data_IF_049140987818
#
_entry.id   IF_049140987818
#
_cell.length_a   1.000
_cell.length_b   1.000
_cell.length_c   1.000
_cell.angle_alpha   90.00
_cell.angle_beta   90.00
_cell.angle_gamma   90.00
#
_symmetry.space_group_name_H-M   'P 1'
#
loop_
_entity.id
_entity.type
_entity.pdbx_description
1 polymer ?
#
# COMPACT_ATOMS: atom_id res chain seq x y z
N UNK A 1 19.53 -32.63 -19.47
CA UNK A 1 20.14 -31.44 -20.27
C UNK A 1 19.15 -30.37 -20.55
N UNK A 2 17.77 -30.61 -20.94
CA UNK A 2 16.99 -29.56 -21.49
C UNK A 2 16.26 -29.20 -20.03
N UNK A 3 15.73 -30.08 -18.94
CA UNK A 3 15.33 -30.36 -18.01
C UNK A 3 15.69 -29.14 -17.03
N UNK A 4 17.08 -29.76 -16.90
CA UNK A 4 17.83 -29.05 -15.90
C UNK A 4 18.11 -27.62 -16.53
N UNK A 5 18.75 -27.16 -17.67
CA UNK A 5 18.89 -26.06 -18.02
C UNK A 5 17.42 -24.98 -18.25
N UNK A 6 16.10 -25.39 -18.31
CA UNK A 6 14.84 -24.89 -17.67
C UNK A 6 14.52 -25.02 -16.19
N UNK A 7 15.10 -25.86 -15.32
CA UNK A 7 15.27 -25.90 -13.76
C UNK A 7 15.89 -24.26 -13.25
N UNK A 8 16.90 -24.05 -14.27
CA UNK A 8 18.33 -23.11 -13.88
C UNK A 8 17.52 -21.60 -14.32
N UNK A 9 17.25 -21.91 -15.07
CA UNK A 9 16.37 -20.62 -15.62
C UNK A 9 14.66 -20.03 -14.87
N UNK A 10 14.85 -21.01 -14.79
CA UNK A 10 12.97 -20.88 -13.40
C UNK A 10 13.79 -20.36 -11.94
N UNK A 11 14.89 -21.17 -11.68
CA UNK A 11 15.54 -20.71 -10.56
C UNK A 11 16.34 -19.16 -10.83
N UNK A 12 16.68 -19.13 -11.49
CA UNK A 12 17.29 -17.40 -12.12
C UNK A 12 16.07 -16.58 -11.77
N UNK A 13 14.99 -16.84 -12.72
CA UNK A 13 14.03 -15.62 -12.42
C UNK A 13 13.50 -15.67 -11.07
N UNK A 14 12.97 -16.74 -10.24
CA UNK A 14 12.94 -16.85 -9.36
C UNK A 14 13.24 -15.90 -8.22
N UNK A 15 14.98 -16.08 -8.42
CA UNK A 15 16.14 -15.21 -7.78
C UNK A 15 15.97 -13.64 -8.17
N UNK A 16 16.28 -13.57 -9.26
CA UNK A 16 15.48 -12.06 -10.02
C UNK A 16 14.57 -11.98 -9.07
N UNK A 17 12.94 -12.04 -9.55
CA UNK A 17 11.88 -11.73 -8.42
C UNK A 17 11.99 -11.30 -7.37
N UNK A 18 12.55 -12.66 -6.43
CA UNK A 18 12.84 -12.54 -4.77
C UNK A 18 13.81 -11.49 -4.85
N UNK A 19 14.94 -10.87 -5.60
CA UNK A 19 15.99 -9.46 -5.05
C UNK A 19 15.12 -8.59 -5.39
N UNK A 20 13.91 -8.48 -6.56
CA UNK A 20 13.62 -7.48 -6.96
C UNK A 20 12.34 -6.99 -5.97
N UNK A 21 11.59 -8.16 -5.98
CA UNK A 21 10.28 -7.57 -4.86
C UNK A 21 10.43 -7.82 -3.54
N UNK A 22 11.51 -8.44 -2.96
CA UNK A 22 11.43 -9.01 -1.82
C UNK A 22 12.58 -8.05 -0.90
N UNK A 23 13.31 -7.26 -1.39
CA UNK A 23 14.26 -6.00 -0.21
C UNK A 23 13.12 -5.11 0.06
N UNK A 24 12.40 -4.89 0.26
CA UNK A 24 11.57 -4.27 0.82
C UNK A 24 9.85 -4.54 1.05
N UNK A 25 9.64 -4.86 2.26
CA UNK A 25 8.02 -5.02 2.68
C UNK A 25 7.05 -3.95 2.29
N UNK A 26 5.65 -4.03 2.07
CA UNK A 26 5.16 -3.63 2.00
C UNK A 26 4.97 -2.31 2.84
N UNK A 27 5.24 -2.57 4.27
CA UNK A 27 5.49 -2.13 5.74
C UNK A 27 6.62 -0.96 5.38
N UNK A 28 8.04 -1.58 4.52
CA UNK A 28 8.97 -0.45 4.70
C UNK A 28 8.63 0.25 3.67
N UNK A 29 7.49 0.26 2.64
CA UNK A 29 8.07 0.84 1.62
C UNK A 29 6.71 2.71 1.78
N UNK A 30 5.31 1.50 2.80
CA UNK A 30 4.45 2.82 3.01
C UNK A 30 5.38 3.79 4.21
N UNK A 31 6.34 3.18 5.50
CA UNK A 31 6.86 4.17 6.42
C UNK A 31 7.59 4.92 5.48
N UNK A 32 8.41 4.69 4.25
CA UNK A 32 9.61 5.67 3.62
C UNK A 32 8.42 6.78 2.80
N UNK A 33 7.51 6.18 2.80
CA UNK A 33 6.33 7.37 1.77
C UNK A 33 6.09 8.33 2.65
N UNK A 34 5.40 7.84 4.11
CA UNK A 34 4.89 8.35 4.74
C UNK A 34 5.64 9.66 5.51
N UNK A 35 7.11 9.26 5.79
CA UNK A 35 8.14 10.27 6.30
C UNK A 35 8.30 10.58 5.10
N UNK A 36 8.59 10.44 4.00
CA UNK A 36 8.84 11.66 3.14
C UNK A 36 7.70 12.40 2.94
N UNK A 37 6.47 12.25 2.62
CA UNK A 37 5.51 13.28 2.69
C UNK A 37 5.24 13.98 3.90
N UNK A 38 5.61 13.65 5.62
CA UNK A 38 5.28 14.02 6.32
C UNK A 38 6.59 15.38 6.62
N UNK A 39 7.39 14.85 6.42
CA UNK A 39 9.07 15.90 6.23
C UNK A 39 8.97 17.03 5.06
N UNK A 40 8.05 16.51 4.17
CA UNK A 40 8.24 17.50 3.12
C UNK A 40 7.02 18.86 3.44
N UNK A 41 5.78 18.32 4.28
CA UNK A 41 4.77 18.80 4.04
C UNK A 41 5.02 19.87 5.80
N UNK A 42 5.92 18.96 6.67
CA UNK A 42 6.23 19.44 8.35
C UNK A 42 7.26 20.92 7.35
N UNK A 43 8.65 20.65 6.63
CA UNK A 43 9.05 21.73 6.19
C UNK A 43 8.53 22.74 4.81
N UNK A 44 7.35 22.42 4.62
CA UNK A 44 6.44 23.65 3.59
C UNK A 44 5.92 24.71 4.80
N UNK A 45 5.28 24.26 5.49
CA UNK A 45 4.60 24.57 6.82
C UNK A 45 5.68 25.70 7.35
N UNK A 46 6.67 25.23 8.10
CA UNK A 46 7.67 26.21 8.61
C UNK A 46 8.67 26.52 8.01
N UNK A 47 8.76 27.03 6.50
CA UNK A 47 9.20 27.84 5.42
C UNK A 47 8.21 28.83 5.50
N UNK A 48 6.53 28.37 5.77
CA UNK A 48 5.92 30.01 5.79
C UNK A 48 5.95 30.46 6.59
N UNK A 49 6.34 29.96 8.43
CA UNK A 49 5.88 30.74 9.53
C UNK A 49 7.44 31.24 9.42
N UNK A 50 8.51 30.98 8.69
CA UNK A 50 9.94 31.36 8.21
C UNK A 50 9.89 32.87 7.85
N UNK A 51 8.96 33.05 6.68
CA UNK A 51 8.39 34.06 6.14
C UNK A 51 7.70 35.28 6.71
N UNK A 52 6.70 34.48 7.58
CA UNK A 52 6.21 35.42 8.69
C UNK A 52 6.99 36.24 9.86
N UNK A 53 8.06 35.80 9.96
CA UNK A 53 9.17 36.63 10.65
C UNK A 53 9.56 37.98 9.75
N UNK A 54 9.70 37.61 8.60
CA UNK A 54 10.15 39.11 7.59
C UNK A 54 9.00 39.91 6.95
N UNK A 55 7.95 39.11 7.42
CA UNK A 55 6.90 40.15 7.46
C UNK A 55 6.04 40.89 8.95
N UNK A 56 7.31 40.96 9.90
CA UNK A 56 6.71 40.83 10.93
C UNK A 56 5.46 40.58 11.59
N UNK A 57 4.90 39.59 11.37
CA UNK A 57 3.65 38.74 11.82
C UNK A 57 3.39 38.10 13.18
N UNK A 58 5.08 37.79 13.20
CA UNK A 58 5.58 36.27 14.18
C UNK A 58 6.73 36.87 15.09
N UNK A 59 6.80 36.31 16.22
CA UNK A 59 7.82 36.39 16.82
C UNK A 59 8.88 35.39 16.51
N UNK A 60 10.49 35.74 16.67
CA UNK A 60 11.02 34.65 16.19
C UNK A 60 11.28 33.35 17.33
N UNK A 61 10.81 33.58 18.50
CA UNK A 61 10.91 32.46 19.47
C UNK A 61 9.52 31.67 19.42
N UNK A 62 8.11 32.39 19.08
CA UNK A 62 7.37 31.05 18.29
C UNK A 62 7.93 30.32 17.29
N UNK A 63 7.77 31.04 16.07
CA UNK A 63 8.39 29.93 14.83
C UNK A 63 9.63 29.33 15.34
N UNK A 64 10.89 29.92 16.46
CA UNK A 64 11.54 28.71 16.87
C UNK A 64 11.20 27.00 17.77
N UNK A 65 9.83 27.50 17.99
CA UNK A 65 9.29 26.52 18.99
C UNK A 65 8.38 25.77 17.74
N UNK A 66 7.75 26.01 16.89
CA UNK A 66 7.08 26.10 15.88
C UNK A 66 8.03 24.71 15.24
N UNK A 67 8.99 25.19 14.48
CA UNK A 67 10.53 24.43 14.00
C UNK A 67 10.60 23.45 14.80
N UNK A 68 10.77 23.71 16.15
CA UNK A 68 11.11 22.50 17.04
C UNK A 68 10.01 21.31 16.89
N UNK A 69 8.67 21.54 16.96
CA UNK A 69 7.76 20.46 17.11
C UNK A 69 7.58 19.78 15.73
N UNK A 70 7.69 20.87 14.68
CA UNK A 70 7.38 20.50 13.08
C UNK A 70 8.41 19.17 12.75
N UNK A 71 9.68 19.36 13.60
CA UNK A 71 10.44 18.39 13.28
C UNK A 71 11.02 17.34 14.29
N UNK A 72 10.61 17.55 15.32
CA UNK A 72 10.78 16.14 16.68
C UNK A 72 10.50 14.88 15.93
N UNK A 73 9.16 14.87 15.33
CA UNK A 73 8.49 13.52 14.84
C UNK A 73 9.34 13.17 13.63
N UNK A 74 9.32 14.22 12.33
CA UNK A 74 10.38 13.48 11.14
C UNK A 74 11.90 12.70 11.61
N UNK A 75 12.34 13.82 12.77
CA UNK A 75 13.93 13.03 12.78
C UNK A 75 13.38 11.99 13.80
N UNK A 76 12.11 11.86 14.75
CA UNK A 76 12.13 10.42 15.29
C UNK A 76 12.02 9.39 14.40
N UNK A 77 10.89 9.78 13.41
CA UNK A 77 10.82 8.40 12.54
C UNK A 77 11.76 8.16 11.99
N UNK A 78 13.13 9.07 11.15
CA UNK A 78 14.29 8.54 10.52
C UNK A 78 14.84 7.20 11.82
N UNK A 79 15.26 8.18 13.10
CA UNK A 79 15.64 7.12 13.83
C UNK A 79 15.18 5.41 13.83
N UNK A 80 14.45 5.57 13.90
CA UNK A 80 13.48 4.46 13.78
C UNK A 80 13.18 3.46 12.66
N UNK A 81 13.34 4.39 11.53
CA UNK A 81 13.41 3.46 10.10
C UNK A 81 15.07 3.52 9.90
N UNK A 82 15.90 4.15 10.48
CA UNK A 82 17.34 3.46 10.48
C UNK A 82 17.80 2.58 11.33
N UNK A 83 17.02 1.76 12.08
CA UNK A 83 16.75 0.99 13.13
C UNK A 83 16.32 -0.14 12.22
N UNK A 84 14.81 -0.08 12.04
CA UNK A 84 13.90 -0.80 11.57
C UNK A 84 13.22 -0.28 10.98
N UNK A 85 12.90 -0.46 9.59
CA UNK A 85 12.42 -0.12 8.36
C UNK A 85 10.91 -0.39 8.42
N UNK A 86 10.22 -1.95 9.31
CA UNK A 86 9.07 -2.21 9.31
C UNK A 86 8.61 -1.71 10.69
N UNK A 87 8.97 -0.41 11.52
CA UNK A 87 9.10 -0.40 12.59
C UNK A 87 7.15 -0.02 12.07
N UNK A 88 6.00 -0.17 13.15
CA UNK A 88 4.64 0.44 12.99
C UNK A 88 4.92 1.57 13.92
N UNK A 89 6.12 2.01 15.01
CA UNK A 89 6.14 2.91 15.42
C UNK A 89 6.42 3.93 14.50
N UNK A 90 6.87 3.53 13.51
CA UNK A 90 6.73 5.03 12.40
C UNK A 90 5.08 5.74 12.26
N UNK A 91 4.39 4.31 11.92
CA UNK A 91 2.88 5.20 11.62
C UNK A 91 2.36 6.18 12.87
N UNK A 92 2.89 5.43 13.99
CA UNK A 92 2.09 6.77 15.17
C UNK A 92 3.08 7.60 15.14
N UNK A 93 4.28 8.09 14.95
CA UNK A 93 5.40 9.03 15.13
C UNK A 93 4.48 9.91 13.49
N UNK A 94 4.32 9.71 12.33
CA UNK A 94 3.74 10.36 11.58
C UNK A 94 2.01 10.89 11.76
N UNK A 95 1.13 9.85 12.43
CA UNK A 95 0.30 10.47 12.99
C UNK A 95 0.23 11.30 14.12
N UNK A 96 0.77 10.72 15.30
CA UNK A 96 -0.04 11.39 16.62
C UNK A 96 1.29 12.74 16.32
N UNK A 97 2.35 12.69 16.07
CA UNK A 97 3.57 13.64 16.03
C UNK A 97 3.13 14.88 15.01
N UNK A 98 2.35 14.75 13.61
CA UNK A 98 2.30 15.82 13.21
C UNK A 98 1.18 16.07 13.65
N UNK A 99 0.33 15.29 14.45
CA UNK A 99 -1.22 15.75 15.03
C UNK A 99 -1.05 16.79 15.82
N UNK A 100 0.07 16.45 17.19
CA UNK A 100 0.59 17.39 18.03
C UNK A 100 1.08 18.97 17.77
N UNK A 101 1.67 18.68 16.47
CA UNK A 101 2.33 19.89 15.70
C UNK A 101 1.11 20.72 14.93
N UNK A 102 0.19 20.20 14.53
CA UNK A 102 -1.33 20.69 14.20
C UNK A 102 -2.10 21.24 15.00
N UNK A 103 -2.17 20.69 16.22
CA UNK A 103 -3.10 21.20 17.14
C UNK A 103 -2.30 21.93 17.43
N UNK A 104 -0.68 22.13 17.78
CA UNK A 104 -0.32 23.87 18.15
C UNK A 104 -0.42 24.43 17.14
N UNK A 105 -0.45 24.42 16.10
CA UNK A 105 -0.65 25.09 14.83
C UNK A 105 -2.18 26.00 15.32
N UNK A 106 -2.86 25.19 15.04
CA UNK A 106 -4.61 25.72 14.58
C UNK A 106 -4.69 26.66 15.82
N UNK A 107 -4.32 26.17 17.46
CA UNK A 107 -4.49 26.99 18.64
C UNK A 107 -4.26 28.36 18.47
N UNK A 108 -2.89 28.39 17.86
CA UNK A 108 -2.14 29.34 18.01
C UNK A 108 -2.27 29.87 16.64
N UNK A 109 -2.52 29.73 15.49
CA UNK A 109 -2.40 30.89 14.55
C UNK A 109 -3.25 31.74 14.10
N UNK A 110 -3.01 32.65 13.47
CA UNK A 110 -3.73 33.76 12.88
C UNK A 110 -4.68 33.85 12.14
N UNK A 111 -4.84 32.41 11.15
CA UNK A 111 -5.36 32.45 9.52
C UNK A 111 -6.77 31.26 9.97
N UNK A 112 -7.64 31.97 9.89
CA UNK A 112 -8.95 31.16 9.59
C UNK A 112 -8.94 29.86 9.03
N UNK A 113 -7.94 29.76 7.73
CA UNK A 113 -7.80 28.76 7.12
C UNK A 113 -6.76 27.83 7.26
N UNK A 114 -6.55 27.95 8.63
CA UNK A 114 -5.41 26.89 8.87
C UNK A 114 -6.16 25.34 9.60
N UNK A 115 -7.00 25.16 9.85
CA UNK A 115 -7.30 23.87 9.61
C UNK A 115 -6.82 22.92 7.94
N UNK A 116 -7.40 23.66 7.09
CA UNK A 116 -6.85 22.90 5.44
C UNK A 116 -5.54 22.20 6.29
N UNK A 117 -4.78 22.48 7.22
CA UNK A 117 -3.00 21.79 7.07
C UNK A 117 -3.18 20.04 8.04
N UNK A 118 -4.76 20.07 8.21
CA UNK A 118 -5.12 18.45 8.50
C UNK A 118 -4.72 18.01 7.62
N UNK A 119 -5.21 18.08 6.25
CA UNK A 119 -5.50 17.21 5.09
C UNK A 119 -4.61 16.33 4.73
N UNK A 120 -3.18 16.73 4.51
CA UNK A 120 -2.02 16.45 4.37
C UNK A 120 -1.56 15.34 5.22
N UNK A 121 -2.03 15.26 6.31
CA UNK A 121 -1.84 13.94 7.28
C UNK A 121 -2.76 13.19 7.17
N UNK A 122 -3.90 13.72 6.93
CA UNK A 122 -5.13 12.13 6.39
C UNK A 122 -4.73 11.51 5.09
N UNK A 123 -3.98 11.84 4.12
CA UNK A 123 -3.72 11.33 3.32
C UNK A 123 -2.58 10.52 3.42
N UNK A 124 -1.53 10.80 4.24
CA UNK A 124 0.05 9.97 4.18
C UNK A 124 -0.58 9.17 5.32
N UNK A 125 -1.71 9.06 6.26
CA UNK A 125 -2.24 7.68 7.25
C UNK A 125 -2.65 6.59 5.89
N UNK A 126 -3.61 7.01 4.91
CA UNK A 126 -4.17 6.05 4.07
C UNK A 126 -3.08 5.46 3.56
N UNK A 127 -1.92 5.99 3.20
CA UNK A 127 -1.08 5.06 2.71
C UNK A 127 -0.83 3.47 3.48
N UNK A 128 -1.18 3.76 4.95
CA UNK A 128 -0.95 2.39 5.59
C UNK A 128 -2.01 1.06 5.57
N UNK A 129 -2.86 1.26 4.61
CA UNK A 129 -4.50 0.61 4.73
C UNK A 129 -4.85 0.65 5.59
N UNK A 130 -5.07 1.09 6.50
CA UNK A 130 -5.84 0.18 7.94
C UNK A 130 -6.82 1.71 7.93
N UNK A 131 -7.94 1.18 7.53
CA UNK A 131 -9.45 2.08 8.02
C UNK A 131 -9.76 2.34 8.96
N UNK A 132 -9.58 1.19 10.16
CA UNK A 132 -9.64 1.81 11.10
C UNK A 132 -9.04 2.70 12.37
N UNK A 133 -7.92 2.44 11.95
CA UNK A 133 -6.47 3.25 12.36
C UNK A 133 -6.93 4.99 11.71
N UNK A 134 -7.66 4.77 10.14
CA UNK A 134 -7.65 6.27 9.27
C UNK A 134 -8.93 6.92 10.11
N UNK A 135 -9.44 5.93 10.51
CA UNK A 135 -10.99 6.27 11.32
C UNK A 135 -10.61 7.35 12.37
N UNK A 136 -9.76 6.68 13.35
CA UNK A 136 -9.59 7.40 14.51
C UNK A 136 -8.54 8.40 14.51
N UNK A 137 -8.07 8.69 13.08
CA UNK A 137 -7.46 9.68 13.23
C UNK A 137 -8.01 11.22 12.26
N UNK A 138 -9.12 10.72 11.82
CA UNK A 138 -10.14 11.65 11.12
C UNK A 138 -11.14 11.69 12.46
N UNK A 139 -11.70 11.27 13.19
CA UNK A 139 -12.17 11.68 14.72
C UNK A 139 -11.43 12.37 15.59
N UNK A 140 -10.02 12.34 15.23
CA UNK A 140 -9.21 13.20 16.18
C UNK A 140 -9.04 14.82 15.49
N UNK A 141 -9.13 14.52 14.42
CA UNK A 141 -8.98 15.86 13.71
C UNK A 141 -10.06 16.58 13.60
N UNK A 142 -10.95 16.00 13.81
CA UNK A 142 -12.37 16.54 13.88
C UNK A 142 -12.22 17.32 15.33
N UNK A 143 -12.09 16.36 15.92
CA UNK A 143 -12.06 16.95 17.82
C UNK A 143 -11.37 18.28 18.22
N UNK A 144 -10.25 18.02 17.45
CA UNK A 144 -9.22 19.28 17.56
C UNK A 144 -9.82 20.46 16.39
N UNK A 145 -10.13 20.22 15.45
CA UNK A 145 -11.06 21.62 15.00
C UNK A 145 -12.50 22.08 15.93
N UNK A 146 -13.11 21.15 16.31
CA UNK A 146 -14.06 21.70 17.25
C UNK A 146 -13.72 22.45 18.25
N UNK A 147 -12.78 22.31 19.37
CA UNK A 147 -11.47 22.38 20.30
C UNK A 147 -11.43 23.80 19.73
N UNK A 148 -10.52 24.01 18.77
CA UNK A 148 -10.20 25.11 18.25
C UNK A 148 -11.31 26.48 17.65
N UNK A 149 -12.23 26.00 17.42
CA UNK A 149 -13.66 26.95 17.32
C UNK A 149 -14.07 27.16 18.65
N UNK A 150 -14.16 26.39 19.71
CA UNK A 150 -14.47 26.96 21.22
C UNK A 150 -13.23 27.83 21.87
N UNK A 151 -12.12 27.06 21.72
CA UNK A 151 -11.16 28.08 22.31
C UNK A 151 -11.11 29.61 22.01
N UNK A 152 -11.69 29.93 20.00
CA UNK A 152 -11.04 30.95 19.47
C UNK A 152 -12.66 32.01 19.70
N UNK A 153 -13.44 31.35 19.95
CA UNK A 153 -14.69 31.76 20.68
C UNK A 153 -14.44 32.36 22.07
N UNK A 154 -14.34 31.43 22.80
CA UNK A 154 -13.78 31.90 24.06
C UNK A 154 -12.76 33.02 24.60
N UNK A 155 -11.79 33.35 23.24
CA UNK A 155 -10.74 34.02 23.58
C UNK A 155 -11.00 35.39 22.72
N UNK A 156 -12.43 35.77 22.15
CA UNK A 156 -12.91 36.70 21.55
C UNK A 156 -12.31 36.80 19.97
N UNK A 157 -11.71 35.65 19.54
CA UNK A 157 -11.03 35.43 18.21
C UNK A 157 -12.34 35.54 17.21
N UNK A 158 -13.46 34.86 17.19
CA UNK A 158 -14.91 34.64 16.50
C UNK A 158 -15.72 35.33 17.14
N UNK A 159 -16.27 36.18 16.81
CA UNK A 159 -17.33 36.73 16.93
C UNK A 159 -18.44 35.47 16.49
N UNK A 160 -19.46 34.62 17.37
CA UNK A 160 -20.72 33.93 16.98
C UNK A 160 -20.97 34.42 15.80
N UNK A 161 -22.13 35.99 15.54
CA UNK A 161 -22.84 36.78 14.80
C UNK A 161 -21.95 36.79 13.69
N UNK A 162 -21.02 37.26 13.88
CA UNK A 162 -19.83 37.91 12.08
C UNK A 162 -19.81 36.57 11.73
N UNK A 163 -18.31 35.43 12.59
CA UNK A 163 -18.19 34.79 11.79
C UNK A 163 -18.78 33.17 12.04
N UNK A 164 -20.14 33.82 12.20
CA UNK A 164 -20.89 31.84 12.35
C UNK A 164 -20.76 31.54 11.15
N UNK A 165 -21.02 32.09 9.96
CA UNK A 165 -20.54 31.32 8.40
C UNK A 165 -19.30 30.75 7.95
N UNK A 166 -18.22 31.25 8.75
CA UNK A 166 -16.93 30.59 8.75
C UNK A 166 -16.86 29.35 9.43
N UNK A 167 -17.18 29.35 10.52
CA UNK A 167 -17.30 28.05 11.76
C UNK A 167 -18.18 27.13 10.80
N UNK A 168 -19.23 27.88 10.66
CA UNK A 168 -20.20 26.91 9.84
C UNK A 168 -19.60 26.12 8.72
N UNK A 169 -19.03 26.26 7.92
CA UNK A 169 -18.26 25.74 6.51
C UNK A 169 -17.10 25.17 7.26
N UNK A 170 -16.04 25.96 8.38
CA UNK A 170 -15.39 25.04 8.44
C UNK A 170 -15.21 23.51 9.18
N UNK A 171 -16.49 23.52 10.16
CA UNK A 171 -17.31 22.15 10.40
C UNK A 171 -17.51 21.43 9.48
N UNK A 172 -18.71 21.94 8.90
CA UNK A 172 -19.45 20.88 7.78
C UNK A 172 -17.69 20.42 6.33
N UNK A 173 -17.38 21.29 6.19
CA UNK A 173 -15.97 20.57 5.67
C UNK A 173 -15.10 20.02 6.15
N UNK A 174 -15.05 20.05 7.28
CA UNK A 174 -13.87 19.32 8.07
C UNK A 174 -14.90 17.61 7.83
N UNK A 175 -15.90 17.94 8.30
CA UNK A 175 -17.12 16.85 8.22
C UNK A 175 -16.96 15.92 7.10
N UNK A 176 -17.02 16.26 5.93
CA UNK A 176 -17.58 16.16 4.66
C UNK A 176 -15.81 15.37 4.54
N UNK A 177 -14.71 16.21 4.55
CA UNK A 177 -13.38 15.51 4.04
C UNK A 177 -12.87 14.00 4.85
N UNK A 178 -13.24 14.11 6.51
CA UNK A 178 -13.16 13.32 6.93
C UNK A 178 -14.33 11.95 6.75
N UNK A 179 -15.20 12.11 6.33
CA UNK A 179 -15.98 11.20 5.94
C UNK A 179 -15.99 10.21 4.50
N UNK A 180 -15.61 11.55 3.53
CA UNK A 180 -14.91 11.13 2.40
C UNK A 180 -13.08 10.82 2.37
N UNK A 181 -12.62 10.90 3.54
CA UNK A 181 -11.72 10.36 3.49
C UNK A 181 -11.02 8.73 4.41
N UNK A 182 -12.36 8.56 5.22
CA UNK A 182 -13.13 7.43 5.94
C UNK A 182 -13.18 6.42 4.36
N UNK A 183 -14.69 6.57 3.62
CA UNK A 183 -15.36 6.07 2.97
C UNK A 183 -13.96 5.44 1.90
N UNK A 184 -13.19 6.87 1.39
CA UNK A 184 -11.94 6.00 0.77
C UNK A 184 -10.87 5.08 1.07
N UNK A 185 -10.66 5.13 2.24
CA UNK A 185 -9.73 4.31 3.22
C UNK A 185 -10.47 2.58 3.08
N UNK A 186 -11.99 2.72 3.14
CA UNK A 186 -12.46 1.67 3.40
C UNK A 186 -12.67 1.01 1.47
N UNK A 187 -12.80 1.70 0.80
CA UNK A 187 -12.74 1.70 -0.35
C UNK A 187 -11.92 1.41 -0.88
N UNK A 188 -10.52 1.60 -0.50
CA UNK A 188 -9.01 1.22 -0.90
C UNK A 188 -8.91 -0.21 -0.36
N UNK A 189 -9.27 -0.23 1.11
CA UNK A 189 -9.61 -1.81 1.72
C UNK A 189 -10.16 -2.55 0.74
N UNK A 190 -11.31 -2.62 0.74
CA UNK A 190 -12.37 -3.59 0.14
C UNK A 190 -12.16 -4.02 -1.67
N UNK A 191 -11.39 -2.63 -2.44
CA UNK A 191 -10.34 -2.73 -3.57
C UNK A 191 -9.76 -3.71 -3.41
N UNK A 192 -8.68 -3.56 -2.30
CA UNK A 192 -7.52 -4.85 -2.09
C UNK A 192 -7.37 -5.62 -2.38
N UNK A 193 -8.68 -6.35 -0.71
CA UNK A 193 -9.13 -7.55 -0.81
C UNK A 193 -9.63 -8.34 -1.83
N UNK A 194 -10.52 -7.85 -2.44
CA UNK A 194 -11.06 -7.84 -3.93
C UNK A 194 -9.82 -8.21 -4.90
N UNK A 195 -9.61 -7.46 -5.16
CA UNK A 195 -8.14 -7.86 -5.90
C UNK A 195 -7.41 -8.70 -5.64
N UNK A 196 -6.94 -8.84 -4.32
CA UNK A 196 -6.44 -10.13 -3.67
C UNK A 196 -7.00 -11.37 -3.90
N UNK A 197 -8.56 -11.33 -3.51
CA UNK A 197 -9.32 -12.64 -4.08
C UNK A 197 -9.14 -13.08 -5.33
N UNK A 198 -9.04 -11.68 -6.43
CA UNK A 198 -8.74 -12.53 -7.68
C UNK A 198 -7.84 -13.15 -8.14
N UNK A 199 -7.00 -12.29 -7.17
CA UNK A 199 -5.26 -12.76 -7.48
C UNK A 199 -4.76 -14.23 -7.15
N UNK A 200 -5.61 -14.61 -5.48
CA UNK A 200 -5.70 -15.70 -4.86
C UNK A 200 -6.53 -16.82 -5.79
N UNK A 201 -7.53 -16.64 -6.31
CA UNK A 201 -8.10 -17.50 -7.48
C UNK A 201 -7.44 -17.88 -8.77
N UNK A 202 -6.44 -16.50 -9.36
CA UNK A 202 -6.10 -16.75 -10.47
C UNK A 202 -4.40 -17.55 -10.20
N UNK A 203 -4.13 -17.25 -9.28
CA UNK A 203 -3.07 -18.07 -8.72
C UNK A 203 -3.31 -19.74 -8.70
N UNK A 204 -4.36 -19.74 -7.85
CA UNK A 204 -4.67 -21.49 -7.41
C UNK A 204 -4.99 -22.03 -9.43
N UNK A 205 -6.11 -21.12 -9.99
CA UNK A 205 -6.58 -21.66 -11.23
C UNK A 205 -4.82 -22.16 -11.87
N UNK A 206 -3.51 -20.89 -12.13
CA UNK A 206 -2.80 -21.11 -12.76
C UNK A 206 -2.08 -22.66 -12.11
N UNK A 207 -2.03 -22.62 -10.73
CA UNK A 207 -1.14 -23.73 -9.87
C UNK A 207 -2.18 -25.28 -10.10
N UNK A 208 -3.36 -25.45 -10.06
CA UNK A 208 -4.29 -26.02 -10.37
C UNK A 208 -3.80 -26.58 -12.03
N UNK A 209 -3.59 -25.68 -12.78
CA UNK A 209 -3.42 -25.67 -14.46
C UNK A 209 -1.69 -26.10 -14.33
N UNK A 210 -1.32 -25.90 -13.41
CA UNK A 210 0.37 -26.31 -13.57
C UNK A 210 0.65 -28.15 -12.64
N UNK A 211 -0.32 -28.04 -12.21
CA UNK A 211 -0.22 -28.99 -10.86
C UNK A 211 -0.61 -30.10 -12.48
N UNK A 212 -1.98 -30.02 -13.15
CA UNK A 212 -2.57 -30.91 -13.88
C UNK A 212 -1.20 -30.86 -15.47
N UNK A 213 -0.44 -30.00 -15.37
CA UNK A 213 0.12 -29.69 -16.59
C UNK A 213 1.93 -30.72 -16.45
N UNK A 214 1.78 -31.01 -15.04
CA UNK A 214 2.84 -31.47 -14.44
C UNK A 214 2.54 -32.63 -14.31
N UNK A 215 1.03 -33.37 -13.97
CA UNK A 215 1.06 -34.65 -14.08
C UNK A 215 0.72 -34.85 -15.32
N UNK A 216 0.74 -34.43 -16.66
CA UNK A 216 0.62 -34.89 -17.63
C UNK A 216 1.95 -35.14 -18.48
N UNK A 217 2.90 -33.72 -17.63
CA UNK A 217 3.86 -34.15 -18.39
C UNK A 217 5.21 -35.06 -17.49
N UNK A 218 4.34 -35.14 -16.50
CA UNK A 218 5.12 -36.56 -15.44
C UNK A 218 4.73 -37.88 -16.38
N UNK A 219 3.27 -38.00 -16.62
CA UNK A 219 2.26 -39.38 -17.11
C UNK A 219 3.30 -39.69 -18.74
N UNK A 220 3.72 -38.37 -19.21
CA UNK A 220 4.14 -38.15 -20.19
C UNK A 220 4.90 -38.36 -20.54
N UNK A 221 5.76 -38.54 -19.48
CA UNK A 221 7.74 -39.14 -19.62
C UNK A 221 7.68 -40.03 -18.98
N UNK A 222 6.48 -40.76 -18.05
CA UNK A 222 6.72 -42.21 -17.71
C UNK A 222 6.42 -43.04 -18.94
N UNK A 223 5.19 -42.59 -19.71
CA UNK A 223 4.58 -43.05 -21.27
C UNK A 223 6.20 -43.37 -22.28
N UNK A 224 6.67 -42.13 -22.21
CA UNK A 224 8.13 -42.34 -23.07
C UNK A 224 8.92 -43.07 -22.64
N UNK A 225 9.44 -43.24 -21.31
CA UNK A 225 10.56 -44.03 -21.05
C UNK A 225 10.45 -45.75 -20.81
N UNK A 226 8.60 -45.67 -21.10
CA UNK A 226 7.77 -47.22 -21.13
C UNK A 226 8.27 -47.18 -22.68
N UNK A 227 8.01 -46.50 -23.37
CA UNK A 227 7.81 -46.96 -24.52
C UNK A 227 9.28 -47.25 -25.12
N UNK A 228 10.10 -46.12 -24.38
CA UNK A 228 11.75 -46.27 -24.62
C UNK A 228 11.92 -48.07 -24.30
N UNK A 229 11.72 -48.50 -23.24
CA UNK A 229 12.10 -49.98 -23.07
C UNK A 229 11.49 -50.83 -23.98
N UNK A 230 9.89 -50.51 -24.59
CA UNK A 230 9.07 -51.19 -25.42
C UNK A 230 10.01 -51.35 -26.75
N UNK A 231 10.56 -50.33 -26.69
CA UNK A 231 10.98 -50.02 -28.16
C UNK A 231 12.30 -50.83 -28.03
N UNK A 232 13.10 -50.90 -26.97
CA UNK A 232 14.27 -51.83 -26.49
C UNK A 232 13.91 -53.38 -25.90
N UNK A 233 12.70 -53.89 -25.94
CA UNK A 233 12.18 -54.93 -25.96
C UNK A 233 11.51 -55.41 -26.91
N UNK A 234 10.95 -54.83 -28.09
CA UNK A 234 10.50 -55.06 -29.38
C UNK A 234 12.18 -55.31 -30.33
N UNK A 235 13.12 -54.41 -29.88
CA UNK A 235 14.52 -54.63 -30.59
C UNK A 235 15.40 -56.04 -30.55
N UNK A 236 15.13 -56.31 -28.98
CA UNK A 236 15.61 -57.19 -28.23
C UNK A 236 14.61 -58.80 -28.80
N UNK A 237 13.03 -58.49 -28.48
CA UNK A 237 12.27 -59.64 -29.38
C UNK A 237 12.75 -59.74 -31.22
N UNK A 238 12.93 -58.25 -31.87
CA UNK A 238 13.08 -58.88 -33.10
C UNK A 238 14.64 -59.33 -33.61
N UNK A 239 15.79 -59.01 -32.35
CA UNK A 239 16.55 -59.99 -32.41
C UNK A 239 16.47 -61.02 -32.06
N UNK A 240 15.57 -61.09 -31.65
CA UNK A 240 15.31 -62.74 -30.61
C UNK A 240 14.46 -63.43 -31.36
N UNK A 241 13.64 -62.57 -32.08
CA UNK A 241 12.18 -63.18 -33.05
C UNK A 241 12.41 -64.95 -34.17
N UNK A 242 14.33 -64.51 -33.92
CA UNK A 242 14.64 -66.08 -34.93
C UNK A 242 14.53 -67.13 -33.66
N UNK A 243 14.54 -66.94 -32.64
CA UNK A 243 14.20 -67.67 -30.97
C UNK A 243 12.98 -67.46 -30.33
N UNK A 244 12.42 -66.47 -30.23
CA UNK A 244 10.96 -66.42 -29.30
C UNK A 244 10.18 -65.88 -29.73
N UNK A 245 9.19 -66.25 -30.25
CA UNK A 245 7.70 -65.77 -30.35
C UNK A 245 7.25 -65.25 -28.80
N UNK A 246 8.41 -65.51 -28.06
CA UNK A 246 8.00 -65.72 -26.23
C UNK A 246 8.09 -64.61 -25.90
N UNK A 247 8.77 -63.74 -26.39
CA UNK A 247 9.12 -62.63 -25.63
C UNK A 247 7.80 -61.11 -26.35
N UNK A 248 6.83 -61.20 -27.11
CA UNK A 248 6.07 -60.22 -27.32
C UNK A 248 5.30 -60.34 -25.95
N UNK A 249 5.13 -61.10 -25.26
CA UNK A 249 4.40 -60.68 -24.21
C UNK A 249 4.95 -59.82 -23.19
N UNK A 250 5.92 -59.63 -23.16
CA UNK A 250 6.64 -59.10 -22.24
C UNK A 250 6.85 -57.14 -22.26
N UNK A 251 6.77 -57.16 -23.62
CA UNK A 251 6.95 -54.93 -23.98
C UNK A 251 5.52 -54.86 -23.36
N UNK A 252 4.35 -55.65 -23.29
CA UNK A 252 2.93 -55.19 -22.88
C UNK A 252 3.03 -54.80 -21.46
N UNK A 253 3.72 -55.51 -20.83
CA UNK A 253 3.87 -55.14 -19.00
C UNK A 253 4.32 -53.55 -18.76
N UNK A 254 5.26 -53.07 -19.60
CA UNK A 254 6.50 -52.05 -19.25
C UNK A 254 5.35 -50.62 -19.52
N UNK A 255 4.44 -50.78 -20.28
CA UNK A 255 3.44 -49.82 -20.37
C UNK A 255 3.05 -48.86 -19.38
N UNK A 256 2.65 -49.93 -18.68
CA UNK A 256 1.83 -49.78 -17.28
C UNK A 256 2.85 -49.07 -15.97
N UNK A 257 3.58 -48.83 -16.19
CA UNK A 257 5.16 -48.46 -15.11
C UNK A 257 5.51 -46.93 -15.16
N UNK A 258 5.13 -46.80 -16.48
CA UNK A 258 5.76 -45.61 -17.30
C UNK A 258 4.67 -44.52 -17.15
N UNK A 259 3.65 -44.82 -17.03
CA UNK A 259 2.25 -43.97 -16.30
C UNK A 259 2.27 -43.73 -14.86
N UNK A 260 2.91 -44.42 -14.05
CA UNK A 260 3.19 -43.71 -12.41
C UNK A 260 4.01 -43.27 -12.33
N UNK A 261 5.43 -42.91 -13.53
CA UNK A 261 6.70 -42.50 -13.19
C UNK A 261 6.23 -40.42 -14.05
N UNK A 262 5.28 -40.86 -14.71
CA UNK A 262 4.98 -39.44 -15.16
C UNK A 262 3.39 -38.97 -13.98
N UNK A 263 3.12 -39.60 -13.00
CA UNK A 263 2.04 -38.91 -12.12
C UNK A 263 3.32 -38.31 -11.06
N UNK A 264 4.41 -38.80 -10.68
CA UNK A 264 4.99 -38.71 -9.69
C UNK A 264 5.72 -37.05 -10.04
N UNK A 265 6.04 -37.16 -11.38
CA UNK A 265 6.90 -36.04 -12.28
C UNK A 265 5.58 -34.40 -12.60
N UNK A 266 4.52 -34.88 -12.25
CA UNK A 266 3.72 -33.99 -11.99
C UNK A 266 3.15 -33.38 -10.76
N UNK A 267 3.99 -34.38 -10.22
CA UNK A 267 4.02 -33.89 -8.31
C UNK A 267 4.54 -32.76 -8.40
N UNK A 268 6.18 -33.34 -8.89
CA UNK A 268 6.90 -32.08 -9.01
C UNK A 268 6.77 -30.84 -9.66
N UNK A 269 5.89 -30.54 -10.49
CA UNK A 269 5.55 -29.69 -11.51
C UNK A 269 4.70 -28.99 -10.26
N UNK A 270 3.73 -29.57 -9.49
CA UNK A 270 2.64 -29.17 -8.89
C UNK A 270 3.50 -28.23 -7.62
N UNK A 271 4.11 -28.68 -7.41
CA UNK A 271 5.19 -27.60 -5.85
C UNK A 271 6.01 -26.52 -6.58
N UNK A 272 6.62 -26.59 -8.01
CA UNK A 272 7.06 -25.66 -8.63
C UNK A 272 6.05 -24.46 -9.09
N UNK A 273 4.80 -25.01 -9.69
CA UNK A 273 3.60 -24.10 -9.81
C UNK A 273 3.30 -23.24 -8.28
N UNK A 274 3.40 -23.69 -7.34
CA UNK A 274 2.80 -23.63 -6.04
C UNK A 274 3.97 -22.64 -5.47
N UNK A 275 5.20 -22.55 -5.45
CA UNK A 275 5.74 -21.55 -5.30
C UNK A 275 5.87 -19.97 -6.52
N UNK A 276 5.45 -20.24 -7.78
CA UNK A 276 5.60 -19.15 -8.83
C UNK A 276 3.86 -18.55 -8.44
N UNK A 277 2.90 -19.32 -7.78
CA UNK A 277 1.96 -18.98 -7.65
C UNK A 277 1.93 -18.11 -6.44
N UNK A 278 2.71 -18.61 -4.83
CA UNK A 278 3.23 -18.25 -3.96
C UNK A 278 4.14 -16.43 -4.38
N UNK A 279 4.82 -15.94 -5.41
CA UNK A 279 5.63 -15.31 -5.69
C UNK A 279 4.33 -14.30 -6.52
N UNK A 280 3.72 -14.74 -6.96
CA UNK A 280 2.59 -14.13 -7.82
C UNK A 280 1.78 -13.91 -6.62
N UNK A 281 1.95 -14.18 -5.47
CA UNK A 281 0.61 -13.72 -4.50
C UNK A 281 1.30 -12.80 -3.73
N UNK A 282 2.68 -12.64 -3.56
CA UNK A 282 3.59 -11.69 -3.09
C UNK A 282 3.15 -10.34 -4.05
N UNK A 283 3.74 -10.72 -5.41
CA UNK A 283 3.44 -9.50 -6.36
C UNK A 283 2.26 -8.76 -6.42
N UNK A 284 1.65 -9.34 -6.37
CA UNK A 284 -0.01 -9.19 -6.46
C UNK A 284 -0.42 -8.71 -5.49
N UNK A 285 0.24 -8.85 -3.72
CA UNK A 285 -0.17 -8.34 -3.01
C UNK A 285 0.49 -6.66 -2.84
N UNK A 286 1.70 -6.82 -3.53
CA UNK A 286 2.33 -5.65 -3.77
C UNK A 286 1.59 -4.81 -4.65
N UNK A 287 1.40 -5.26 -5.51
CA UNK A 287 0.48 -4.58 -7.02
C UNK A 287 -0.98 -3.74 -6.44
N UNK A 288 -1.38 -4.55 -5.46
CA UNK A 288 -2.29 -4.31 -4.73
C UNK A 288 -2.48 -3.07 -3.97
N UNK A 289 -1.40 -2.97 -3.00
CA UNK A 289 -0.85 -1.97 -2.19
C UNK A 289 -0.59 -0.68 -3.20
N UNK A 290 0.38 -0.91 -4.01
CA UNK A 290 0.81 0.12 -4.95
C UNK A 290 -0.37 1.01 -5.77
N UNK A 291 -1.81 0.00 -6.66
CA UNK A 291 -2.51 0.49 -6.59
C UNK A 291 -3.93 1.13 -5.63
N UNK A 292 -3.78 0.72 -4.00
CA UNK A 292 -4.33 1.52 -3.49
C UNK A 292 -3.74 2.74 -2.90
N UNK A 293 -2.19 2.80 -2.89
CA UNK A 293 -1.98 3.87 -2.85
C UNK A 293 -1.71 5.11 -3.74
N UNK A 294 -1.91 4.50 -5.16
CA UNK A 294 -2.74 5.92 -6.06
C UNK A 294 -3.62 5.98 -6.31
N UNK A 295 -4.96 4.92 -6.04
CA UNK A 295 -6.45 5.40 -5.77
C UNK A 295 -6.21 5.95 -4.85
N UNK A 296 -5.84 6.43 -3.55
CA UNK A 296 -6.05 7.27 -2.31
C UNK A 296 -5.41 8.08 -2.61
N UNK A 297 -4.42 8.48 -3.33
CA UNK A 297 -3.76 9.41 -3.65
C UNK A 297 -4.20 10.33 -4.45
N UNK A 298 -5.13 9.90 -5.72
CA UNK A 298 -6.25 9.87 -6.45
C UNK A 298 -7.41 11.35 -5.77
N UNK A 299 -8.03 10.38 -5.08
CA UNK A 299 -9.22 10.66 -4.04
C UNK A 299 -9.16 12.13 -3.06
N UNK A 300 -7.53 11.54 -2.52
CA UNK A 300 -7.57 12.84 -1.92
C UNK A 300 -6.97 13.95 -2.30
N UNK A 301 -5.94 13.71 -3.67
CA UNK A 301 -5.72 14.88 -4.52
C UNK A 301 -7.43 15.75 -4.53
N UNK A 302 -8.41 15.02 -5.07
CA UNK A 302 -9.85 15.52 -5.55
C UNK A 302 -10.02 16.09 -4.21
N UNK A 303 -10.11 15.44 -3.11
CA UNK A 303 -11.03 16.09 -2.03
C UNK A 303 -10.09 17.23 -1.16
N UNK A 304 -8.89 17.39 -1.34
CA UNK A 304 -7.67 18.65 -0.97
C UNK A 304 -8.37 19.91 -1.81
N UNK A 305 -8.25 19.90 -3.21
CA UNK A 305 -8.63 20.52 -4.11
C UNK A 305 -10.38 21.45 -3.66
N UNK A 306 -11.30 20.01 -3.36
CA UNK A 306 -12.59 20.83 -2.98
C UNK A 306 -12.22 21.89 -1.96
N UNK A 307 -10.72 20.84 -0.79
CA UNK A 307 -11.27 22.23 0.47
C UNK A 307 -10.74 23.06 0.30
N UNK A 308 -9.50 22.84 -0.77
CA UNK A 308 -8.87 24.81 -1.21
C UNK A 308 -9.80 25.98 -1.39
N UNK A 309 -10.47 25.14 -2.43
CA UNK A 309 -11.41 26.19 -2.93
C UNK A 309 -12.54 26.52 -2.16
N UNK A 310 -13.26 25.41 -1.21
CA UNK A 310 -13.93 25.94 -0.03
C UNK A 310 -12.87 26.41 1.15
N UNK A 311 -11.91 26.50 1.21
CA UNK A 311 -11.38 27.79 1.78
C UNK A 311 -10.97 28.98 1.45
N UNK A 312 -10.62 28.94 0.34
CA UNK A 312 -10.63 30.33 -0.54
C UNK A 312 -11.64 31.23 -0.05
N UNK A 313 -12.58 30.28 -0.69
CA UNK A 313 -14.53 30.69 -0.48
C UNK A 313 -14.71 31.50 0.90
N UNK A 314 -14.09 30.53 1.80
CA UNK A 314 -14.52 31.19 3.58
C UNK A 314 -13.18 32.44 3.45
N UNK A 315 -12.32 32.64 2.99
CA UNK A 315 -11.39 33.28 3.10
C UNK A 315 -11.37 34.75 2.53
N UNK A 316 -12.40 34.45 1.12
CA UNK A 316 -13.19 35.67 0.83
C UNK A 316 -13.70 36.26 1.79
N UNK A 317 -15.04 35.37 2.06
CA UNK A 317 -16.17 35.79 3.37
C UNK A 317 -15.56 36.42 4.10
N UNK A 318 -14.10 35.86 5.06
CA UNK A 318 -13.51 36.76 6.00
C UNK A 318 -13.15 38.12 5.61
N UNK A 319 -12.53 38.12 4.89
CA UNK A 319 -12.04 39.80 4.02
C UNK A 319 -12.57 40.11 3.73
N UNK A 320 -14.82 39.95 3.70
CA UNK A 320 -14.84 41.09 3.02
C UNK A 320 -16.07 41.58 4.60
N UNK A 321 -15.75 40.27 5.37
CA UNK A 321 -16.55 40.52 6.95
C UNK A 321 -15.23 41.34 8.20
N UNK A 322 -14.06 41.43 7.63
CA UNK A 322 -12.84 42.44 8.34
C UNK A 322 -12.88 43.68 7.17
N UNK A 323 -13.44 43.98 5.73
CA UNK A 323 -13.48 45.25 5.38
C UNK A 323 -14.59 45.68 5.84
N UNK A 324 -16.02 45.10 6.09
CA UNK A 324 -17.08 45.71 6.46
C UNK A 324 -16.86 45.90 8.19
N UNK A 325 -15.88 45.62 8.91
CA UNK A 325 -15.68 45.94 10.42
C UNK A 325 -15.12 46.90 10.17
N UNK A 326 -14.21 47.66 9.55
CA UNK A 326 -13.25 48.73 9.08
C UNK A 326 -14.05 50.07 8.39
N UNK A 327 -14.89 49.49 8.05
CA UNK A 327 -15.97 51.10 8.02
C UNK A 327 -16.89 50.94 9.13
#
# INVERSE_FOLDING_TARGET
MIIEKNELAVQKQIEYIKDKAGKVSELARSNKLAMFAHLSIASLIILSYIIEIFKGTRTGSYVLFEVFLGLVSPVAELIFYSTDKESKMIQHFVSYGYGVFYTFLILTTQNSSAYVYVIPMLIIIMVYNDYKYSLYVNISAIIVNIIQVIVFVSNGKYDLKKDSASIEIQILLMGVICICATISSRMLEFNNEYKMAQIKEQNEKTQNMFNTTMDVSGQMASDIEDASRHIEELDNAIENTKEAMEQVSSGSNDTATAVQKQLTMTENIQSKINDVTSGTDEIASSLKETQKAINLGNENINALVEKVDASVNSGKQVSEELESLNE
#
